data_IF_461288173819
#
_entry.id   IF_461288173819
#
_cell.length_a   1.000
_cell.length_b   1.000
_cell.length_c   1.000
_cell.angle_alpha   90.00
_cell.angle_beta   90.00
_cell.angle_gamma   90.00
#
_symmetry.space_group_name_H-M   'P 1'
#
loop_
_entity.id
_entity.type
_entity.pdbx_description
1 polymer ?
#
# COMPACT_ATOMS: atom_id res chain seq x y z
N UNK A 1 -44.12 -26.12 64.31
CA UNK A 1 -43.11 -25.71 63.89
C UNK A 1 -41.58 -26.40 63.10
N UNK A 2 -41.31 -25.75 61.74
CA UNK A 2 -40.53 -26.13 60.91
C UNK A 2 -39.69 -25.08 60.59
N UNK A 3 -38.52 -25.04 61.11
CA UNK A 3 -37.90 -23.54 60.56
C UNK A 3 -37.51 -23.99 58.80
N UNK A 4 -36.98 -23.36 58.02
CA UNK A 4 -36.67 -23.00 56.59
C UNK A 4 -35.24 -22.11 57.03
N UNK A 5 -34.13 -23.43 56.61
CA UNK A 5 -32.93 -23.08 56.40
C UNK A 5 -32.75 -22.78 55.18
N UNK A 6 -32.37 -21.15 54.92
CA UNK A 6 -31.70 -20.36 53.92
C UNK A 6 -30.62 -21.40 53.18
N UNK A 7 -30.58 -21.22 52.06
CA UNK A 7 -29.53 -21.40 51.17
C UNK A 7 -28.71 -20.41 51.06
N UNK A 8 -27.89 -19.96 50.79
CA UNK A 8 -26.77 -18.59 50.58
C UNK A 8 -26.40 -18.82 48.85
N UNK A 9 -26.91 -17.67 48.00
CA UNK A 9 -26.24 -17.03 46.82
C UNK A 9 -24.57 -17.44 46.58
N UNK A 10 -24.68 -18.22 45.71
CA UNK A 10 -23.27 -18.95 44.99
C UNK A 10 -23.35 -17.41 42.99
N UNK A 11 -23.82 -16.46 43.14
CA UNK A 11 -23.45 -15.46 42.39
C UNK A 11 -22.61 -14.92 41.94
N UNK A 12 -21.43 -14.43 42.56
CA UNK A 12 -20.64 -13.21 42.40
C UNK A 12 -18.90 -13.84 41.72
N UNK A 13 -18.72 -14.70 40.98
CA UNK A 13 -17.33 -15.02 40.33
C UNK A 13 -17.96 -15.66 39.14
N UNK A 14 -18.56 -15.24 38.07
CA UNK A 14 -18.83 -15.77 37.01
C UNK A 14 -18.52 -14.07 35.97
N UNK A 15 -18.80 -12.71 36.45
CA UNK A 15 -18.52 -12.00 35.58
C UNK A 15 -17.32 -11.46 35.49
N UNK A 16 -16.45 -11.90 36.52
CA UNK A 16 -14.87 -11.49 36.19
C UNK A 16 -13.72 -11.99 35.27
N UNK A 17 -14.44 -13.52 34.87
CA UNK A 17 -13.36 -14.06 33.77
C UNK A 17 -13.73 -14.26 32.55
N UNK A 18 -15.10 -13.70 31.95
CA UNK A 18 -15.50 -13.35 30.30
C UNK A 18 -15.11 -12.27 29.89
N UNK A 19 -14.82 -10.88 31.24
CA UNK A 19 -14.08 -9.61 30.79
C UNK A 19 -12.52 -9.69 30.56
N UNK A 20 -11.60 -10.77 31.32
CA UNK A 20 -10.71 -11.29 31.02
C UNK A 20 -10.25 -11.55 29.95
N UNK A 21 -10.71 -12.46 29.29
CA UNK A 21 -11.15 -13.12 28.26
C UNK A 21 -10.96 -12.22 26.58
N UNK A 22 -11.85 -11.52 26.74
CA UNK A 22 -12.44 -10.72 26.05
C UNK A 22 -11.00 -9.95 25.69
N UNK A 23 -10.42 -9.21 26.53
CA UNK A 23 -9.33 -8.16 26.15
C UNK A 23 -7.51 -9.24 26.12
N UNK A 24 -7.59 -10.33 26.06
CA UNK A 24 -6.82 -11.34 25.60
C UNK A 24 -7.24 -11.73 24.03
N UNK A 25 -8.43 -11.98 23.97
CA UNK A 25 -8.66 -12.43 22.37
C UNK A 25 -8.37 -11.36 21.41
N UNK A 26 -8.76 -10.19 21.88
CA UNK A 26 -8.37 -8.62 21.03
C UNK A 26 -6.95 -8.90 20.64
N UNK A 27 -6.42 -8.81 21.98
CA UNK A 27 -4.64 -8.61 21.61
C UNK A 27 -3.87 -9.54 20.83
N UNK A 28 -4.35 -10.58 20.30
CA UNK A 28 -4.20 -11.56 19.67
C UNK A 28 -4.41 -11.47 18.07
N UNK A 29 -5.99 -11.17 18.15
CA UNK A 29 -5.60 -10.20 16.52
C UNK A 29 -5.19 -9.67 16.12
N UNK A 30 -4.25 -8.54 16.64
CA UNK A 30 -3.62 -8.12 16.89
C UNK A 30 -2.22 -8.74 16.10
N UNK A 31 -2.03 -9.56 16.41
CA UNK A 31 -1.14 -10.36 16.44
C UNK A 31 -0.73 -11.96 15.23
N UNK A 32 -2.05 -11.22 14.55
CA UNK A 32 -2.14 -12.02 13.37
C UNK A 32 -1.54 -11.68 12.44
N UNK A 33 -1.00 -10.24 11.99
CA UNK A 33 -0.91 -9.58 11.03
C UNK A 33 0.62 -9.43 10.40
N UNK A 34 1.43 -10.02 11.24
CA UNK A 34 2.49 -9.95 10.87
C UNK A 34 4.01 -11.07 11.54
N UNK A 35 3.89 -12.43 11.30
CA UNK A 35 4.35 -13.33 12.17
C UNK A 35 5.86 -12.76 12.46
N UNK A 36 6.17 -13.10 13.26
CA UNK A 36 7.74 -12.65 13.38
C UNK A 36 8.38 -11.23 13.33
N UNK A 37 7.38 -10.10 12.98
CA UNK A 37 8.20 -8.93 12.74
C UNK A 37 7.44 -8.30 14.25
N UNK A 38 8.81 -7.18 14.10
CA UNK A 38 9.04 -5.89 15.03
C UNK A 38 8.47 -4.90 14.81
N UNK A 39 7.64 -4.75 14.89
CA UNK A 39 6.67 -3.42 14.38
C UNK A 39 7.37 -2.17 15.11
N UNK A 40 7.60 -2.25 16.35
CA UNK A 40 8.24 -1.28 17.08
C UNK A 40 9.73 -0.33 16.71
N UNK A 41 10.55 -2.05 15.98
CA UNK A 41 12.03 -2.18 14.96
C UNK A 41 11.31 -1.05 13.64
N UNK A 42 10.75 -2.06 13.13
CA UNK A 42 10.16 -1.17 12.04
C UNK A 42 10.31 0.16 11.91
N UNK A 43 9.14 0.90 12.70
CA UNK A 43 9.17 2.29 12.84
C UNK A 43 10.56 2.76 13.56
N UNK A 44 11.36 2.66 14.48
CA UNK A 44 13.09 2.99 14.81
C UNK A 44 13.36 3.42 13.03
N UNK A 45 13.35 2.17 12.72
CA UNK A 45 13.97 2.02 10.95
C UNK A 45 13.65 3.13 10.40
N UNK A 46 12.41 3.26 9.78
CA UNK A 46 11.71 3.87 9.42
C UNK A 46 11.89 5.66 9.63
N UNK A 47 11.73 5.78 10.81
CA UNK A 47 11.67 7.46 11.23
C UNK A 47 13.15 7.80 11.46
N UNK A 48 14.60 6.91 12.05
CA UNK A 48 15.76 7.26 12.22
C UNK A 48 17.04 6.41 11.13
N UNK A 49 16.41 5.94 10.65
CA UNK A 49 17.40 4.77 9.68
C UNK A 49 17.94 4.08 10.22
N UNK A 50 19.09 3.56 9.79
CA UNK A 50 20.07 2.68 10.47
C UNK A 50 21.84 2.66 10.20
N UNK A 51 22.19 3.12 10.95
CA UNK A 51 23.29 4.43 10.88
C UNK A 51 23.70 4.85 9.47
N UNK A 52 25.03 4.64 9.07
CA UNK A 52 24.80 5.28 8.15
C UNK A 52 24.61 4.67 6.72
N UNK A 53 24.40 3.57 6.48
CA UNK A 53 23.93 2.63 5.99
C UNK A 53 22.86 2.73 5.09
N UNK A 54 21.74 3.22 6.27
CA UNK A 54 20.47 3.49 5.49
C UNK A 54 19.80 4.48 6.28
N UNK A 55 19.36 5.55 5.37
CA UNK A 55 19.13 7.04 6.14
C UNK A 55 17.44 6.33 6.37
N UNK A 56 16.84 7.56 7.07
CA UNK A 56 15.53 7.69 7.28
C UNK A 56 14.76 7.49 6.08
N UNK A 57 13.71 6.49 5.92
CA UNK A 57 12.86 5.99 5.18
C UNK A 57 12.23 7.17 4.91
N UNK A 58 11.11 8.08 5.74
CA UNK A 58 10.41 9.04 6.15
C UNK A 58 10.83 10.33 4.87
N UNK A 59 12.26 10.39 5.31
CA UNK A 59 13.01 11.70 4.04
C UNK A 59 12.36 11.55 2.68
N UNK A 60 12.34 10.38 2.14
CA UNK A 60 11.74 10.33 0.86
C UNK A 60 10.27 9.67 0.77
N UNK A 61 9.83 8.84 1.55
CA UNK A 61 8.92 8.39 1.91
C UNK A 61 7.51 9.18 2.33
N UNK A 62 7.88 10.36 2.95
CA UNK A 62 7.00 11.10 3.98
C UNK A 62 6.84 10.48 4.99
N UNK A 63 7.06 11.54 6.38
CA UNK A 63 6.76 10.87 7.60
C UNK A 63 5.08 10.17 7.84
N UNK A 64 4.33 10.19 7.14
CA UNK A 64 3.17 9.14 7.11
C UNK A 64 3.05 8.34 5.81
N UNK A 65 4.48 8.01 5.18
CA UNK A 65 4.75 7.33 4.36
C UNK A 65 3.84 7.05 3.16
N UNK A 66 3.76 8.74 2.90
CA UNK A 66 2.45 9.19 1.58
C UNK A 66 3.16 9.20 0.10
N UNK A 67 4.03 9.01 0.44
CA UNK A 67 5.41 9.23 -0.99
C UNK A 67 5.70 10.58 -0.91
N UNK A 68 6.65 11.22 -2.37
CA UNK A 68 7.23 12.38 -2.45
C UNK A 68 7.15 12.48 -4.27
N UNK A 69 6.07 13.08 -4.67
CA UNK A 69 6.30 13.30 -6.64
C UNK A 69 8.01 13.85 -6.91
N UNK A 70 8.10 14.95 -5.92
CA UNK A 70 9.80 15.47 -6.62
C UNK A 70 10.76 14.48 -6.39
N UNK A 71 10.73 13.40 -5.33
CA UNK A 71 11.66 12.48 -5.13
C UNK A 71 11.02 11.16 -6.09
N UNK A 72 9.95 11.23 -6.92
CA UNK A 72 9.90 10.11 -7.21
C UNK A 72 9.42 8.74 -6.56
N UNK A 73 9.15 9.02 -4.98
CA UNK A 73 9.26 8.00 -4.33
C UNK A 73 7.83 7.60 -4.09
N UNK A 74 7.56 6.59 -3.70
CA UNK A 74 5.90 5.96 -3.71
C UNK A 74 5.41 6.16 -2.52
N UNK A 75 3.89 6.11 -2.32
CA UNK A 75 3.36 5.66 -0.94
C UNK A 75 4.00 4.28 -0.56
N UNK A 76 4.06 4.25 0.62
CA UNK A 76 4.23 2.67 1.30
C UNK A 76 2.86 3.12 2.34
N UNK A 77 2.37 3.51 3.31
CA UNK A 77 0.98 3.76 3.99
C UNK A 77 -0.37 2.83 3.16
N UNK A 78 -0.81 1.55 3.40
CA UNK A 78 -1.27 0.92 3.45
C UNK A 78 -1.44 0.20 2.15
N UNK A 79 -0.23 0.00 1.58
CA UNK A 79 -0.17 -0.90 0.12
C UNK A 79 0.04 -2.03 0.08
N UNK A 80 0.46 -2.63 1.33
CA UNK A 80 0.20 -3.95 1.46
C UNK A 80 1.44 -4.58 1.98
N UNK A 81 1.31 -5.48 3.11
CA UNK A 81 2.52 -5.64 3.91
C UNK A 81 3.08 -6.83 2.85
N UNK A 82 2.58 -8.02 2.40
CA UNK A 82 3.25 -8.90 1.70
C UNK A 82 4.26 -8.48 0.16
N UNK A 83 2.94 -7.20 -0.33
CA UNK A 83 3.93 -6.37 -1.28
C UNK A 83 5.51 -5.54 -1.33
N UNK A 84 4.84 -4.91 -0.20
CA UNK A 84 6.36 -4.58 0.58
C UNK A 84 7.57 -5.44 1.03
N UNK A 85 7.15 -5.86 1.58
CA UNK A 85 8.03 -6.90 1.93
C UNK A 85 9.09 -7.88 0.48
N UNK A 86 8.09 -7.95 -0.40
CA UNK A 86 8.33 -8.87 -1.62
C UNK A 86 9.19 -7.84 -2.18
N UNK A 87 8.96 -6.66 -2.44
CA UNK A 87 9.90 -5.56 -3.35
C UNK A 87 10.82 -5.30 -2.40
N UNK A 88 11.23 -5.06 -1.25
CA UNK A 88 12.14 -5.07 -0.38
C UNK A 88 12.96 -5.51 -0.54
N UNK A 89 12.81 -7.42 -0.98
CA UNK A 89 13.45 -8.74 -0.60
C UNK A 89 14.06 -8.41 -2.64
N UNK A 90 13.31 -8.67 -3.18
CA UNK A 90 13.49 -7.95 -4.72
C UNK A 90 14.77 -6.96 -5.42
N UNK A 91 14.79 -6.53 -3.92
CA UNK A 91 15.32 -4.64 -4.31
C UNK A 91 17.07 -5.06 -3.79
N UNK A 92 16.52 -6.01 -2.84
CA UNK A 92 18.10 -6.63 -1.99
C UNK A 92 18.47 -7.54 -3.12
N UNK A 93 17.89 -8.24 -3.82
CA UNK A 93 18.48 -9.37 -4.38
C UNK A 93 18.81 -9.43 -5.70
N UNK A 94 18.60 -7.72 -5.88
CA UNK A 94 18.73 -7.16 -7.98
C UNK A 94 18.02 -7.68 -8.60
N UNK A 95 16.99 -8.44 -8.30
CA UNK A 95 15.29 -9.24 -8.96
C UNK A 95 14.63 -8.09 -9.82
N UNK A 96 14.90 -6.69 -8.61
CA UNK A 96 14.18 -5.34 -9.20
C UNK A 96 14.82 -4.49 -9.10
N UNK A 97 15.42 -3.96 -10.16
CA UNK A 97 15.92 -2.50 -11.06
C UNK A 97 15.57 -1.54 -11.25
N UNK A 98 15.45 -0.48 -10.11
CA UNK A 98 14.70 0.53 -10.48
C UNK A 98 15.55 1.50 -11.29
N UNK A 99 14.30 2.69 -11.66
CA UNK A 99 14.75 3.61 -12.48
C UNK A 99 14.70 5.09 -12.13
N UNK A 100 15.81 5.68 -12.38
CA UNK A 100 15.99 7.05 -11.63
C UNK A 100 16.21 7.79 -10.29
N UNK A 101 14.92 8.70 -10.03
CA UNK A 101 15.38 8.23 -8.38
C UNK A 101 15.06 7.52 -7.40
N UNK A 102 14.74 6.11 -8.18
CA UNK A 102 14.45 4.96 -7.53
C UNK A 102 15.78 3.88 -7.30
N UNK A 103 16.84 4.34 -7.63
CA UNK A 103 18.07 3.51 -7.99
C UNK A 103 19.12 3.78 -6.60
N UNK A 104 18.62 4.59 -5.54
CA UNK A 104 19.06 4.14 -4.37
C UNK A 104 18.93 2.95 -3.75
N UNK A 105 17.39 2.67 -3.62
CA UNK A 105 16.53 1.18 -3.35
C UNK A 105 17.49 0.44 -2.73
N UNK A 106 17.63 0.08 -3.92
CA UNK A 106 18.91 -1.78 -4.03
C UNK A 106 19.64 -1.43 -2.78
N UNK A 107 20.33 -0.37 -2.67
CA UNK A 107 21.65 -0.54 -1.26
C UNK A 107 20.88 -0.16 -0.06
N UNK A 108 20.15 0.45 -0.29
CA UNK A 108 19.13 0.12 1.32
C UNK A 108 18.34 -0.69 1.56
N UNK A 109 17.69 -1.03 0.71
CA UNK A 109 17.20 -2.38 0.72
C UNK A 109 18.22 -3.59 1.07
N UNK A 110 19.42 -3.41 0.47
CA UNK A 110 20.11 -4.83 0.81
C UNK A 110 21.58 -4.46 2.31
N UNK A 111 21.42 -3.30 2.48
CA UNK A 111 21.73 -2.97 3.94
C UNK A 111 20.90 -3.37 5.46
N UNK A 112 19.03 -3.48 5.12
CA UNK A 112 18.61 -4.05 5.86
C UNK A 112 18.62 -5.81 6.06
N UNK A 113 19.01 -6.51 7.07
CA UNK A 113 18.67 -7.75 7.13
C UNK A 113 17.11 -8.30 6.83
N UNK A 114 16.71 -9.66 6.33
CA UNK A 114 15.54 -10.05 6.21
C UNK A 114 14.69 -9.73 7.43
N UNK A 115 14.89 -9.79 8.76
CA UNK A 115 14.17 -9.49 9.48
C UNK A 115 13.61 -7.67 9.81
N UNK A 116 14.78 -6.92 9.32
CA UNK A 116 14.19 -5.64 9.38
C UNK A 116 13.34 -4.96 8.21
N UNK A 117 13.50 -6.10 7.23
CA UNK A 117 12.79 -5.79 6.04
C UNK A 117 11.44 -6.39 6.62
N UNK A 118 11.59 -7.18 6.93
CA UNK A 118 10.25 -7.64 7.75
C UNK A 118 9.43 -6.79 8.83
N UNK A 119 10.52 -6.14 9.70
CA UNK A 119 10.24 -5.17 10.34
C UNK A 119 9.30 -3.57 10.14
N UNK A 120 10.20 -3.48 8.97
CA UNK A 120 9.69 -2.22 8.11
C UNK A 120 8.47 -2.53 7.10
N UNK A 121 7.91 -3.93 6.74
CA UNK A 121 7.21 -3.85 5.82
C UNK A 121 5.83 -4.01 6.28
N UNK A 122 6.16 -4.22 8.09
CA UNK A 122 5.10 -4.04 9.11
C UNK A 122 4.47 -3.40 9.68
N UNK A 123 5.73 -2.01 10.03
CA UNK A 123 5.40 -0.69 10.29
C UNK A 123 4.74 0.01 9.21
N UNK A 124 5.44 -0.16 8.06
CA UNK A 124 4.44 1.13 7.26
C UNK A 124 3.22 0.63 6.29
N UNK A 125 2.57 -0.68 7.37
CA UNK A 125 1.37 -1.27 7.06
C UNK A 125 0.72 -0.73 7.81
N UNK A 126 0.85 -0.52 8.80
CA UNK A 126 0.23 0.13 10.01
C UNK A 126 0.16 1.54 9.78
N UNK A 127 0.70 2.23 8.99
CA UNK A 127 0.66 3.98 8.96
C UNK A 127 -0.97 4.00 8.08
N UNK A 128 -1.61 4.79 8.97
CA UNK A 128 -2.74 5.69 8.44
C UNK A 128 -2.98 7.15 8.62
N UNK A 129 -4.05 7.83 8.40
CA UNK A 129 -3.98 9.06 8.13
C UNK A 129 -4.70 9.85 6.68
N UNK A 130 -4.91 10.61 6.54
CA UNK A 130 -5.28 11.40 5.35
C UNK A 130 -4.60 10.93 4.45
N UNK A 131 -4.73 11.24 3.13
CA UNK A 131 -3.65 10.49 2.02
C UNK A 131 -3.60 11.93 1.63
N UNK A 132 -1.76 11.96 1.59
CA UNK A 132 -1.16 13.58 0.87
C UNK A 132 -1.34 12.85 -0.79
N UNK A 133 -2.30 12.95 -1.23
CA UNK A 133 -1.82 13.33 -2.95
C UNK A 133 -1.37 13.74 -3.39
N UNK A 134 -0.95 13.31 -4.82
CA UNK A 134 -0.06 14.33 -5.80
C UNK A 134 -1.31 15.69 -6.08
N UNK A 135 0.08 16.60 -5.86
CA UNK A 135 -0.58 17.97 -6.68
C UNK A 135 -0.24 17.85 -8.44
N UNK A 136 -1.30 17.48 -9.33
CA UNK A 136 -1.42 17.35 -10.40
C UNK A 136 -1.39 18.68 -11.37
N UNK A 137 -1.89 19.52 -10.54
CA UNK A 137 -1.41 20.75 -11.05
C UNK A 137 -0.45 21.44 -11.09
N UNK A 138 0.34 21.45 -9.65
CA UNK A 138 2.06 22.31 -9.74
C UNK A 138 3.15 21.19 -10.58
N UNK A 139 2.38 19.68 -10.80
CA UNK A 139 2.98 19.09 -11.65
C UNK A 139 3.17 19.28 -13.23
N UNK A 140 1.57 20.14 -13.38
CA UNK A 140 1.84 20.50 -14.91
C UNK A 140 2.53 21.56 -14.90
N UNK A 141 2.52 22.44 -14.32
CA UNK A 141 2.45 23.49 -14.07
C UNK A 141 4.33 23.48 -14.18
N UNK A 142 5.13 22.75 -13.62
CA UNK A 142 6.37 21.94 -13.21
C UNK A 142 6.71 21.34 -14.85
N UNK A 143 5.38 21.78 -16.00
CA UNK A 143 6.22 20.97 -17.32
C UNK A 143 5.52 19.00 -17.42
N UNK A 144 5.40 18.53 -16.01
CA UNK A 144 5.07 16.91 -16.43
C UNK A 144 3.73 16.49 -17.00
N UNK A 145 3.89 16.03 -18.13
CA UNK A 145 2.49 15.48 -18.84
C UNK A 145 1.62 14.61 -17.90
N UNK A 146 0.45 15.90 -17.93
CA UNK A 146 -0.99 15.18 -17.15
C UNK A 146 -1.74 14.55 -17.86
N UNK A 147 -2.49 13.22 -17.80
CA UNK A 147 -2.75 12.88 -18.82
C UNK A 147 -4.75 12.87 -18.35
N UNK A 148 -5.67 12.41 -18.85
CA UNK A 148 -7.16 13.16 -18.70
C UNK A 148 -7.48 11.88 -18.13
N UNK A 149 -8.65 12.86 -16.68
CA UNK A 149 -8.78 11.75 -15.67
C UNK A 149 -10.17 10.91 -16.03
N UNK A 150 -10.19 11.39 -16.88
CA UNK A 150 -11.92 10.29 -17.29
C UNK A 150 -11.66 8.61 -18.14
N UNK A 151 -10.08 9.54 -19.17
CA UNK A 151 -9.82 8.19 -19.97
C UNK A 151 -9.06 7.29 -19.44
N UNK A 152 -8.26 7.93 -17.97
CA UNK A 152 -7.72 7.02 -16.95
C UNK A 152 -8.73 6.10 -16.41
N UNK A 153 -9.89 7.27 -15.95
CA UNK A 153 -11.14 6.06 -15.36
C UNK A 153 -11.36 5.02 -15.74
N UNK A 154 -11.49 5.05 -17.29
CA UNK A 154 -12.26 4.37 -18.77
C UNK A 154 -11.56 2.58 -18.72
N UNK A 155 -10.15 3.11 -18.59
CA UNK A 155 -8.84 2.20 -18.94
C UNK A 155 -8.85 1.57 -17.51
N UNK A 156 -9.00 2.11 -16.67
CA UNK A 156 -8.94 1.48 -14.86
C UNK A 156 -10.11 0.31 -15.08
N UNK A 157 -11.40 1.05 -15.21
CA UNK A 157 -12.84 0.23 -14.99
C UNK A 157 -12.88 -1.15 -16.19
N UNK A 158 -12.62 -0.35 -17.30
CA UNK A 158 -12.97 -1.38 -18.54
C UNK A 158 -11.85 -1.72 -19.30
N UNK A 159 -10.48 -1.67 -18.99
CA UNK A 159 -9.35 -1.79 -19.85
C UNK A 159 -9.23 -1.30 -21.55
N UNK A 160 -8.84 -1.70 -22.32
CA UNK A 160 -8.49 -1.02 -23.48
C UNK A 160 -8.93 -2.69 -24.68
N UNK A 161 -9.84 -1.90 -25.35
CA UNK A 161 -10.78 -3.40 -25.89
C UNK A 161 -9.85 -3.99 -26.89
N UNK A 162 -9.49 -5.70 -26.05
CA UNK A 162 -8.67 -6.36 -27.25
C UNK A 162 -6.96 -5.74 -27.09
N UNK A 163 -6.77 -5.30 -26.37
CA UNK A 163 -5.09 -4.92 -25.89
C UNK A 163 -4.85 -4.71 -23.90
N UNK A 164 -5.69 -4.56 -23.22
CA UNK A 164 -5.46 -3.77 -22.34
C UNK A 164 -6.65 -4.16 -21.30
N UNK A 165 -6.62 -5.56 -20.13
CA UNK A 165 -7.59 -5.68 -19.23
C UNK A 165 -7.94 -4.44 -18.35
N UNK A 166 -8.92 -5.29 -17.85
CA UNK A 166 -9.06 -3.35 -16.76
C UNK A 166 -8.25 -3.91 -15.26
N UNK A 167 -7.87 -2.94 -15.27
CA UNK A 167 -7.35 -2.62 -14.21
C UNK A 167 -7.57 -3.42 -12.74
N UNK A 168 -9.14 -3.07 -12.84
CA UNK A 168 -9.94 -3.58 -11.59
C UNK A 168 -9.64 -4.40 -11.15
N UNK A 169 -9.92 -5.47 -12.04
CA UNK A 169 -9.82 -6.99 -12.14
C UNK A 169 -8.82 -7.44 -11.46
N UNK A 170 -7.91 -7.22 -11.29
CA UNK A 170 -6.70 -7.60 -10.07
C UNK A 170 -6.96 -6.72 -9.09
N UNK A 171 -6.61 -5.31 -9.43
CA UNK A 171 -6.58 -4.05 -8.03
C UNK A 171 -7.72 -3.79 -7.39
N UNK A 172 -8.72 -4.21 -7.92
CA UNK A 172 -10.00 -3.46 -7.23
C UNK A 172 -10.66 -2.57 -7.38
N UNK A 173 -11.67 -2.68 -7.21
CA UNK A 173 -12.63 -0.98 -6.97
C UNK A 173 -11.30 0.37 -7.15
N UNK A 174 -11.23 1.21 -8.02
CA UNK A 174 -10.62 2.42 -7.82
C UNK A 174 -9.38 2.42 -7.34
N UNK A 175 -8.38 0.70 -7.90
CA UNK A 175 -6.76 0.58 -7.41
C UNK A 175 -6.62 -0.05 -5.20
N UNK A 176 -7.91 -0.14 -5.09
CA UNK A 176 -7.92 -0.48 -3.36
C UNK A 176 -7.26 -1.83 -3.04
N UNK A 177 -6.52 -2.30 -3.97
CA UNK A 177 -6.04 -3.83 -3.95
C UNK A 177 -6.96 -4.98 -3.70
N UNK A 178 -6.07 -5.91 -3.57
CA UNK A 178 -6.68 -7.31 -3.28
C UNK A 178 -5.51 -8.18 -2.52
N UNK A 179 -5.57 -8.11 -1.64
CA UNK A 179 -4.51 -8.91 -0.51
C UNK A 179 -4.63 -10.49 -0.73
N UNK A 180 -3.44 -11.23 -0.53
CA UNK A 180 -1.88 -10.84 -0.47
C UNK A 180 -1.54 -10.29 -2.07
N UNK A 181 -2.15 -10.63 -3.24
CA UNK A 181 -1.37 -10.68 -4.40
C UNK A 181 -1.62 -9.43 -5.11
N UNK A 182 -2.51 -8.48 -4.93
CA UNK A 182 -2.64 -7.35 -5.64
C UNK A 182 -2.08 -5.97 -4.73
N UNK A 183 -1.36 -5.56 -4.64
CA UNK A 183 -1.09 -4.31 -4.21
C UNK A 183 -2.37 -3.35 -4.19
N UNK A 184 -2.57 -2.31 -3.24
CA UNK A 184 -3.07 -0.82 -3.37
C UNK A 184 -2.65 -0.14 -4.57
N UNK A 185 -3.20 0.26 -5.89
CA UNK A 185 -2.30 1.12 -6.31
C UNK A 185 -3.36 2.86 -6.50
N UNK A 186 -4.63 2.68 -6.10
CA UNK A 186 -5.47 3.77 -5.91
C UNK A 186 -4.82 4.89 -4.76
N UNK A 187 -4.36 6.18 -5.14
CA UNK A 187 -3.81 7.59 -4.42
C UNK A 187 -2.24 7.19 -4.32
N UNK A 188 -1.52 6.36 -5.11
CA UNK A 188 -0.43 5.90 -5.26
C UNK A 188 0.49 7.54 -6.13
N UNK A 189 1.65 8.11 -5.50
CA UNK A 189 2.25 9.55 -6.00
C UNK A 189 1.69 9.07 -7.65
N UNK A 190 1.69 10.04 -8.63
CA UNK A 190 1.71 9.98 -10.15
C UNK A 190 3.05 10.01 -10.94
N UNK A 191 4.28 10.70 -10.49
CA UNK A 191 5.38 10.44 -10.79
C UNK A 191 6.03 8.74 -10.71
N UNK A 192 5.27 7.63 -9.68
CA UNK A 192 5.99 6.83 -9.40
C UNK A 192 5.05 6.02 -10.49
N UNK A 193 3.39 6.12 -10.65
CA UNK A 193 2.51 5.91 -11.14
C UNK A 193 3.11 5.12 -12.53
N UNK A 194 3.91 6.54 -13.30
CA UNK A 194 4.02 6.93 -15.07
C UNK A 194 5.18 6.15 -15.07
N UNK A 195 6.11 6.43 -14.11
CA UNK A 195 7.56 5.37 -13.83
C UNK A 195 7.24 3.71 -13.69
N UNK A 196 6.61 3.22 -13.11
CA UNK A 196 6.30 1.96 -12.82
C UNK A 196 5.74 1.23 -14.41
N UNK A 197 4.57 2.06 -14.69
CA UNK A 197 3.87 1.26 -15.72
C UNK A 197 4.43 1.46 -17.42
N UNK A 198 5.51 2.84 -17.05
CA UNK A 198 6.44 2.83 -18.13
C UNK A 198 7.86 1.54 -18.31
N UNK A 199 8.18 1.45 -17.02
CA UNK A 199 9.29 0.28 -17.06
C UNK A 199 9.09 -0.70 -16.90
N UNK A 200 7.18 -1.41 -16.60
CA UNK A 200 6.46 -2.53 -16.53
C UNK A 200 6.76 -2.78 -18.56
N UNK A 201 6.00 -1.87 -19.18
CA UNK A 201 5.91 -1.39 -20.57
C UNK A 201 7.07 -2.02 -21.43
N UNK A 202 8.03 -1.06 -20.91
CA UNK A 202 9.41 -1.45 -21.64
C UNK A 202 10.75 -2.46 -20.78
N UNK A 203 10.19 -3.66 -20.16
CA UNK A 203 10.50 -4.47 -19.04
C UNK A 203 12.01 -4.10 -18.72
N UNK A 204 12.21 -3.01 -18.58
CA UNK A 204 13.16 -2.31 -17.65
C UNK A 204 12.45 -3.05 -16.14
N UNK A 205 11.26 -3.48 -15.84
CA UNK A 205 10.69 -3.90 -14.45
C UNK A 205 10.23 -4.99 -14.76
N UNK A 206 10.41 -6.06 -14.30
CA UNK A 206 10.93 -7.51 -14.45
C UNK A 206 10.37 -8.46 -13.47
N UNK A 207 10.45 -7.92 -11.92
CA UNK A 207 9.80 -8.97 -11.31
C UNK A 207 8.61 -9.14 -10.97
N UNK A 208 7.68 -9.11 -11.80
CA UNK A 208 5.91 -9.37 -11.84
C UNK A 208 5.93 -11.20 -11.85
N UNK A 209 5.31 -11.43 -11.15
CA UNK A 209 5.27 -12.70 -11.21
C UNK A 209 4.42 -13.50 -12.59
N UNK A 210 4.88 -14.47 -13.01
CA UNK A 210 4.38 -15.10 -14.71
C UNK A 210 4.33 -13.50 -15.65
N UNK A 211 5.20 -12.31 -15.17
CA UNK A 211 4.72 -11.67 -16.44
C UNK A 211 3.91 -10.74 -16.41
N UNK A 212 2.53 -10.75 -15.37
CA UNK A 212 1.74 -9.98 -15.36
C UNK A 212 1.52 -8.72 -15.41
N UNK A 213 2.03 -7.96 -14.95
CA UNK A 213 2.04 -6.63 -15.56
C UNK A 213 2.88 -6.16 -16.55
N UNK A 214 3.98 -6.91 -16.98
CA UNK A 214 4.46 -6.40 -18.32
C UNK A 214 3.70 -6.37 -19.45
N UNK A 215 3.01 -7.60 -19.11
CA UNK A 215 1.79 -8.01 -20.32
C UNK A 215 0.50 -7.21 -20.20
N UNK A 216 0.02 -6.85 -18.94
CA UNK A 216 -0.87 -5.33 -18.87
C UNK A 216 -0.50 -4.09 -19.57
N UNK A 217 0.87 -3.61 -18.97
CA UNK A 217 1.34 -2.48 -19.55
C UNK A 217 1.88 -2.61 -21.11
N UNK A 218 2.38 -3.38 -21.83
CA UNK A 218 3.04 -3.75 -22.81
C UNK A 218 2.03 -2.53 -24.33
N UNK A 219 0.64 -3.24 -24.39
CA UNK A 219 -0.09 -2.25 -25.16
C UNK A 219 -0.13 -0.80 -24.87
N UNK A 220 0.13 -0.58 -23.18
CA UNK A 220 0.04 0.96 -23.13
C UNK A 220 0.98 1.93 -23.90
N UNK A 221 -0.02 3.04 -24.62
CA UNK A 221 0.90 3.73 -24.86
C UNK A 221 0.97 5.16 -24.21
N UNK A 222 1.99 6.25 -23.84
CA UNK A 222 2.59 6.87 -23.17
C UNK A 222 0.90 8.00 -22.91
N UNK A 223 0.08 8.33 -23.31
CA UNK A 223 -1.19 8.86 -23.32
C UNK A 223 -1.78 7.64 -22.53
N UNK A 224 -2.14 6.58 -22.43
CA UNK A 224 -2.57 5.72 -21.24
C UNK A 224 -2.19 5.52 -20.09
N UNK A 225 -0.85 5.71 -20.29
CA UNK A 225 0.11 5.87 -19.03
C UNK A 225 -0.27 6.79 -18.06
N UNK A 226 0.11 7.97 -18.94
CA UNK A 226 -0.59 9.40 -18.43
C UNK A 226 -2.04 9.51 -17.94
N UNK A 227 -3.08 8.78 -18.32
CA UNK A 227 -4.24 8.59 -17.94
C UNK A 227 -4.69 8.16 -17.30
N UNK A 228 -4.16 6.98 -16.83
CA UNK A 228 -4.23 5.65 -15.97
C UNK A 228 -3.94 6.43 -14.28
N UNK A 229 -2.57 7.16 -14.71
CA UNK A 229 -1.81 7.65 -13.59
C UNK A 229 -2.78 8.48 -13.05
N UNK A 230 -3.06 9.20 -13.69
CA UNK A 230 -4.02 10.56 -13.53
C UNK A 230 -5.35 10.41 -12.47
N UNK A 231 -5.58 9.31 -13.18
CA UNK A 231 -7.04 9.10 -12.41
C UNK A 231 -6.61 8.50 -11.26
N UNK A 232 -5.26 7.10 -10.83
CA UNK A 232 -5.59 6.40 -10.07
C UNK A 232 -5.01 7.32 -8.88
N UNK A 233 -4.20 8.67 -8.90
CA UNK A 233 -3.45 9.66 -8.17
C UNK A 233 -4.08 10.18 -7.46
N UNK A 234 -5.55 10.73 -7.82
CA UNK A 234 -6.39 11.05 -7.04
C UNK A 234 -7.87 10.09 -6.70
N UNK A 235 -7.60 8.56 -7.19
CA UNK A 235 -8.96 8.07 -6.88
C UNK A 235 -9.18 7.98 -5.31
N UNK A 236 -10.34 7.50 -4.96
CA UNK A 236 -10.71 6.90 -3.36
C UNK A 236 -10.65 5.90 -3.74
N UNK A 237 -9.70 5.08 -2.47
CA UNK A 237 -9.97 3.50 -2.24
C UNK A 237 -10.71 2.80 -1.49
N UNK A 238 -11.44 3.70 -0.36
CA UNK A 238 -12.34 3.71 0.52
C UNK A 238 -13.73 3.25 -0.23
N UNK A 239 -14.33 2.40 0.94
CA UNK A 239 -15.61 1.41 0.32
C UNK A 239 -16.93 2.97 0.21
N UNK A 240 -16.73 4.01 1.15
CA UNK A 240 -17.54 4.93 0.99
C UNK A 240 -17.82 6.10 0.07
N UNK A 241 -17.00 6.03 -0.94
CA UNK A 241 -16.82 6.85 -1.94
C UNK A 241 -16.96 5.74 -2.97
N UNK A 242 -16.90 4.73 -3.17
CA UNK A 242 -17.28 3.55 -4.03
C UNK A 242 -18.74 2.83 -4.01
N UNK A 243 -19.65 3.20 -3.17
CA UNK A 243 -20.85 2.93 -3.17
C UNK A 243 -21.49 3.65 -4.34
N UNK A 244 -22.84 2.44 -4.73
CA UNK A 244 -23.48 3.36 -5.53
C UNK A 244 -24.34 4.13 -5.78
N UNK A 245 -24.56 4.82 -4.04
CA UNK A 245 -25.00 5.72 -4.44
C UNK A 245 -24.56 6.69 -4.31
N UNK A 246 -24.37 7.80 -4.71
CA UNK A 246 -23.59 9.21 -4.91
C UNK A 246 -24.14 9.63 -4.15
N UNK A 247 -23.15 10.68 -3.14
CA UNK A 247 -23.64 11.42 -1.86
C UNK A 247 -24.22 12.57 -2.27
N UNK A 248 -23.93 12.79 -3.84
CA UNK A 248 -25.30 14.47 -4.44
C UNK A 248 -26.75 13.88 -4.22
N UNK A 249 -27.05 13.16 -4.19
CA UNK A 249 -28.62 12.94 -3.98
C UNK A 249 -28.65 12.98 -2.41
N UNK A 250 -28.68 13.57 -1.75
CA UNK A 250 -28.75 13.65 -0.18
C UNK A 250 -28.98 15.17 -0.10
#
# INVERSE_FOLDING_TARGET
>A
MRAFLGRPVVHLLLAGAAALLSHNALAHLEDYGYPGADVANGKKIFNEGKGDAVPACMTCHGAGGWGLDAMGAPRLAGIGYPYVLKQLGDLADGKRVPVGAGAVMPVFAAALTEQERHDVAAYVNTLKGPPELSNLQELKDGGTAIGERYEGLAIVKYGVIGKVSACQSCHGYNGRGAAPMFPVIGQQKYTYLVAQLTAWRDESRANDPYGMMRKMAHNLTDADINNVATFLASASTTTAGNTVVPETNQ
#
